data_IF_051783485141
#
_entry.id   IF_051783485141
#
_cell.length_a   1.000
_cell.length_b   1.000
_cell.length_c   1.000
_cell.angle_alpha   90.00
_cell.angle_beta   90.00
_cell.angle_gamma   90.00
#
_symmetry.space_group_name_H-M   'P 1'
#
loop_
_entity.id
_entity.type
_entity.pdbx_description
1 polymer ?
#
# COMPACT_ATOMS: atom_id res chain seq x y z
N UNK A 1 26.11 -8.39 22.75
CA UNK A 1 24.42 -8.51 22.69
C UNK A 1 23.75 -9.15 21.67
N UNK A 2 22.98 -9.60 21.50
CA UNK A 2 21.92 -10.39 20.13
C UNK A 2 20.66 -9.33 20.23
N UNK A 3 20.39 -9.45 18.96
CA UNK A 3 19.00 -8.84 18.27
C UNK A 3 18.56 -10.02 18.58
N UNK A 4 17.17 -10.58 19.58
CA UNK A 4 16.75 -11.24 19.36
C UNK A 4 15.62 -11.79 18.30
N UNK A 5 15.40 -11.19 17.09
CA UNK A 5 14.99 -11.71 15.88
C UNK A 5 16.03 -12.36 15.04
N UNK A 6 17.39 -12.02 15.36
CA UNK A 6 18.67 -12.59 14.12
C UNK A 6 19.18 -13.45 14.93
N UNK A 7 19.34 -14.21 16.22
CA UNK A 7 19.36 -14.90 17.18
C UNK A 7 19.46 -16.21 16.27
N UNK A 8 18.58 -16.82 15.65
CA UNK A 8 18.40 -18.28 14.54
C UNK A 8 19.58 -18.00 13.33
N UNK A 9 20.10 -16.67 13.23
CA UNK A 9 20.96 -16.24 12.38
C UNK A 9 22.50 -16.44 12.83
N UNK A 10 22.71 -16.81 13.96
CA UNK A 10 23.93 -16.42 14.55
C UNK A 10 24.79 -15.07 14.71
N UNK A 11 24.05 -13.45 14.56
CA UNK A 11 24.26 -12.98 14.31
C UNK A 11 24.79 -11.88 16.02
N UNK A 12 25.42 -11.77 16.09
CA UNK A 12 26.29 -11.31 17.36
C UNK A 12 26.14 -9.33 17.00
N UNK A 13 25.36 -8.95 18.09
CA UNK A 13 25.29 -7.23 17.77
C UNK A 13 27.27 -7.01 18.77
N UNK A 14 27.18 -5.59 18.50
CA UNK A 14 28.29 -4.57 19.15
C UNK A 14 27.87 -3.18 19.18
N UNK A 15 28.30 -3.10 20.52
CA UNK A 15 28.16 -1.57 21.05
C UNK A 15 29.63 -0.83 20.89
N UNK A 16 29.62 0.08 20.46
CA UNK A 16 30.63 0.92 20.73
C UNK A 16 30.34 2.11 20.84
N UNK A 17 30.92 2.81 22.09
CA UNK A 17 30.56 3.78 23.03
C UNK A 17 31.85 4.67 22.87
N UNK A 18 31.94 6.23 22.62
CA UNK A 18 33.11 6.62 22.84
C UNK A 18 32.91 7.57 21.28
N UNK A 19 33.75 9.34 21.51
CA UNK A 19 33.63 10.00 20.17
C UNK A 19 34.39 9.84 19.08
N UNK A 20 35.86 9.13 19.32
CA UNK A 20 36.14 8.07 17.99
C UNK A 20 35.95 7.46 16.98
N UNK A 21 34.54 6.94 17.51
CA UNK A 21 34.37 5.52 16.53
C UNK A 21 33.68 6.70 15.47
N UNK A 22 34.00 6.40 14.43
CA UNK A 22 33.23 7.29 13.11
C UNK A 22 32.00 6.89 12.70
N UNK A 23 31.12 7.54 13.31
CA UNK A 23 29.40 7.23 12.80
C UNK A 23 28.87 7.90 11.51
N UNK A 24 28.48 7.43 10.91
CA UNK A 24 28.02 7.19 9.66
C UNK A 24 26.46 8.09 10.21
N UNK A 25 26.08 9.68 10.04
CA UNK A 25 24.66 9.86 9.80
C UNK A 25 23.77 9.29 9.31
N UNK A 26 23.35 7.91 9.26
CA UNK A 26 22.39 7.75 8.56
C UNK A 26 21.03 8.40 9.01
N UNK A 27 21.09 9.42 8.36
CA UNK A 27 19.68 10.02 8.18
C UNK A 27 18.61 9.31 8.93
N UNK A 28 18.57 9.70 10.47
CA UNK A 28 17.29 9.03 11.25
C UNK A 28 16.11 10.52 11.06
N UNK A 29 16.12 10.78 10.07
CA UNK A 29 15.01 11.97 9.75
C UNK A 29 13.79 11.09 9.85
N UNK A 30 12.66 10.83 11.13
CA UNK A 30 11.54 10.21 10.64
C UNK A 30 10.62 10.88 9.84
N UNK A 31 10.89 10.70 8.51
CA UNK A 31 10.05 10.89 7.95
C UNK A 31 9.20 8.84 7.32
N UNK A 32 8.09 9.27 6.95
CA UNK A 32 7.50 7.61 7.41
C UNK A 32 7.71 7.02 6.00
N UNK A 33 8.86 6.11 6.33
CA UNK A 33 9.06 4.34 5.56
C UNK A 33 7.30 4.00 5.39
N UNK A 34 7.07 5.17 4.27
CA UNK A 34 5.92 4.04 3.38
C UNK A 34 6.48 3.56 2.23
N UNK A 35 6.13 2.38 2.49
CA UNK A 35 6.57 1.46 1.07
C UNK A 35 6.01 2.70 -0.25
N UNK A 36 6.83 3.03 -0.87
CA UNK A 36 6.94 4.21 -1.86
C UNK A 36 5.38 2.39 -2.97
N UNK A 37 4.33 2.98 -2.87
CA UNK A 37 3.36 2.70 -3.95
C UNK A 37 4.08 3.09 -5.38
N UNK A 38 4.11 2.82 -6.25
CA UNK A 38 4.10 2.44 -7.96
C UNK A 38 3.08 3.54 -8.35
N UNK A 39 3.89 4.44 -9.10
CA UNK A 39 2.30 5.51 -9.90
C UNK A 39 1.37 4.92 -10.41
N UNK A 40 2.16 3.77 -11.43
CA UNK A 40 1.21 2.92 -11.89
C UNK A 40 -0.28 1.84 -11.06
N UNK A 41 0.93 1.85 -10.36
CA UNK A 41 -0.19 1.26 -8.77
C UNK A 41 -1.96 2.19 -8.57
N UNK A 42 -1.34 3.07 -8.39
CA UNK A 42 -2.08 4.50 -7.97
C UNK A 42 -2.94 4.53 -8.97
N UNK A 43 -3.18 4.39 -10.37
CA UNK A 43 -3.53 4.99 -11.31
C UNK A 43 -4.44 3.73 -11.94
N UNK A 44 -3.91 2.78 -11.51
CA UNK A 44 -4.84 1.61 -11.73
C UNK A 44 -5.81 1.52 -10.72
N UNK A 45 -5.42 1.54 -9.42
CA UNK A 45 -6.48 1.29 -8.58
C UNK A 45 -7.75 2.52 -9.03
N UNK A 46 -7.78 3.33 -9.09
CA UNK A 46 -8.23 5.10 -9.89
C UNK A 46 -9.19 4.36 -10.82
N UNK A 47 -8.63 3.71 -11.67
CA UNK A 47 -9.47 3.69 -12.81
C UNK A 47 -10.42 1.92 -12.78
N UNK A 48 -9.89 1.83 -11.94
CA UNK A 48 -10.80 0.26 -11.95
C UNK A 48 -12.08 0.61 -10.62
N UNK A 49 -11.60 1.80 -9.84
CA UNK A 49 -12.64 2.00 -9.17
C UNK A 49 -14.14 2.57 -9.98
N UNK A 50 -13.49 3.69 -10.78
CA UNK A 50 -14.40 4.43 -11.80
C UNK A 50 -15.05 3.38 -12.40
N UNK A 51 -14.35 2.29 -13.06
CA UNK A 51 -14.96 1.35 -14.18
C UNK A 51 -16.01 0.57 -13.58
N UNK A 52 -15.65 0.40 -11.82
CA UNK A 52 -16.39 -0.44 -11.06
C UNK A 52 -17.85 0.69 -10.99
N UNK A 53 -17.79 1.63 -10.52
CA UNK A 53 -19.00 2.70 -10.28
C UNK A 53 -19.67 2.68 -11.66
N UNK A 54 -18.80 3.08 -12.83
CA UNK A 54 -19.71 3.47 -14.02
C UNK A 54 -20.66 2.18 -14.46
N UNK A 55 -20.11 0.81 -14.26
CA UNK A 55 -20.56 -0.26 -14.78
C UNK A 55 -22.14 -0.37 -13.62
N UNK A 56 -21.64 0.02 -12.76
CA UNK A 56 -22.68 -0.31 -11.31
C UNK A 56 -23.79 0.71 -11.76
N UNK A 57 -23.56 2.06 -11.61
CA UNK A 57 -24.04 2.78 -11.79
C UNK A 57 -25.11 2.76 -13.10
N UNK A 58 -24.62 2.51 -14.14
CA UNK A 58 -25.17 2.46 -15.67
C UNK A 58 -26.45 1.15 -15.02
N UNK A 59 -26.24 0.14 -14.54
CA UNK A 59 -26.62 -0.90 -14.21
C UNK A 59 -27.96 -0.47 -13.59
N UNK A 60 -27.57 0.09 -12.72
CA UNK A 60 -28.62 0.58 -11.45
C UNK A 60 -29.36 1.58 -12.65
N UNK A 61 -29.09 2.43 -13.39
CA UNK A 61 -29.96 3.57 -14.32
C UNK A 61 -30.94 2.52 -15.14
N UNK A 62 -30.47 1.80 -15.99
CA UNK A 62 -31.12 1.13 -16.69
C UNK A 62 -32.28 0.17 -16.14
N UNK A 63 -31.74 -0.65 -14.89
CA UNK A 63 -32.92 -0.90 -13.89
C UNK A 63 -34.08 -0.39 -13.38
N UNK A 64 -33.31 1.27 -12.97
CA UNK A 64 -34.20 1.46 -12.31
C UNK A 64 -35.44 2.94 -13.04
N UNK A 65 -34.30 3.02 -14.41
CA UNK A 65 -35.34 3.77 -15.60
C UNK A 65 -35.49 3.62 -16.63
N UNK A 66 -34.92 2.56 -17.28
CA UNK A 66 -34.80 1.81 -18.36
C UNK A 66 -36.35 0.32 -18.07
N UNK A 67 -37.34 1.19 -17.56
CA UNK A 67 -38.55 0.34 -17.34
C UNK A 67 -38.86 -0.15 -19.03
N UNK A 68 -40.09 -1.63 -18.38
CA UNK A 68 -40.92 -2.50 -19.04
C UNK A 68 -39.67 -3.74 -19.38
N UNK A 69 -39.60 -4.42 -18.48
CA UNK A 69 -39.28 -6.03 -18.73
C UNK A 69 -40.08 -6.62 -18.48
N UNK A 70 -41.02 -6.75 -18.06
CA UNK A 70 -42.35 -7.74 -18.61
C UNK A 70 -43.05 -7.78 -19.64
N UNK A 71 -42.25 -8.32 -20.32
CA UNK A 71 -43.12 -9.25 -22.00
C UNK A 71 -43.82 -9.62 -21.15
N UNK A 72 -45.20 -9.00 -21.58
CA UNK A 72 -46.73 -9.93 -21.63
C UNK A 72 -47.15 -11.62 -22.62
N UNK A 73 -46.72 -12.52 -22.43
CA UNK A 73 -47.00 -13.48 -22.87
C UNK A 73 -47.55 -14.37 -21.63
#
# INVERSE_FOLDING_TARGET
YHCVPHEALGMLGAVAVGGDVPTVSTGGGGGPSRPQVPDSAKSLGVATTFAMIATLGLAYFFMKYGGDYDVQD
#
